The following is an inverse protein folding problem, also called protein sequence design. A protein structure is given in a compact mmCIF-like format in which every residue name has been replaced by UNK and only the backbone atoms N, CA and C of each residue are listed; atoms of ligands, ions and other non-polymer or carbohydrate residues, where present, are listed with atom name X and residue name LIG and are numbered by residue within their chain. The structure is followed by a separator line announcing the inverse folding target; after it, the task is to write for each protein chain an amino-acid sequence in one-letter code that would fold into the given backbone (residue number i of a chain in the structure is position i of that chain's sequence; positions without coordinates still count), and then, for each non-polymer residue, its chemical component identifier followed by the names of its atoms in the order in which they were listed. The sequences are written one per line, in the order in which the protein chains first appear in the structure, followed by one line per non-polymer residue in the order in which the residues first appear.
data_IF_381551402150
#
_entry.id   IF_381551402150
#
_cell.length_a   1.000
_cell.length_b   1.000
_cell.length_c   1.000
_cell.angle_alpha   90.00
_cell.angle_beta   90.00
_cell.angle_gamma   90.00
#
_symmetry.space_group_name_H-M   'P 1'
#
loop_
_entity.id
_entity.type
_entity.pdbx_description
1 polymer ?
#
# COMPACT_ATOMS: atom_id res chain seq x y z
N UNK A 1 0.30 -5.38 -5.26
CA UNK A 1 -1.37 -4.69 -4.93
C UNK A 1 -1.20 -3.71 -3.90
N UNK A 2 -2.54 -2.59 -3.99
CA UNK A 2 -2.09 -1.87 -2.66
C UNK A 2 -3.40 -2.09 -1.73
N UNK A 3 -2.91 -2.73 -0.50
CA UNK A 3 -3.47 -3.35 0.62
C UNK A 3 -4.64 -1.79 0.78
N UNK A 4 -5.73 -2.49 1.48
CA UNK A 4 -6.77 -2.21 2.60
C UNK A 4 -6.57 -2.49 3.82
N UNK A 5 -6.70 -1.61 4.80
CA UNK A 5 -6.63 -1.69 6.35
C UNK A 5 -8.12 -1.70 6.81
N UNK A 6 -9.43 -2.10 7.13
CA UNK A 6 -10.44 -2.50 8.07
C UNK A 6 -10.52 -2.72 9.18
N UNK A 7 -10.65 -2.00 10.28
CA UNK A 7 -10.77 -2.90 11.61
C UNK A 7 -11.86 -2.60 11.76
N UNK A 8 -12.74 -3.71 12.66
CA UNK A 8 -14.02 -3.32 13.57
C UNK A 8 -15.19 -3.58 12.56
N UNK A 9 -14.66 -3.71 10.95
CA UNK A 9 -15.84 -3.89 9.91
C UNK A 9 -15.45 -3.72 8.58
N UNK A 10 -16.04 -3.60 8.13
CA UNK A 10 -15.69 -3.68 6.07
C UNK A 10 -16.36 -2.41 5.66
N UNK A 11 -15.83 -1.89 4.35
CA UNK A 11 -15.91 -1.12 3.53
C UNK A 11 -17.82 -0.54 3.61
N UNK A 12 -18.62 -1.98 4.07
CA UNK A 12 -20.49 -1.42 3.92
C UNK A 12 -20.69 -1.82 5.42
N UNK A 13 -20.07 -2.15 6.88
CA UNK A 13 -20.43 -2.34 7.94
C UNK A 13 -19.95 -1.76 9.06
N UNK A 14 -19.24 -0.40 8.69
CA UNK A 14 -18.60 0.47 9.62
C UNK A 14 -17.18 0.21 9.86
N UNK A 15 -16.48 -0.21 9.18
CA UNK A 15 -14.86 -0.52 9.26
C UNK A 15 -14.35 1.03 9.18
N UNK A 16 -13.24 0.83 9.75
CA UNK A 16 -12.37 1.92 10.21
C UNK A 16 -10.87 2.08 10.24
N UNK A 17 -10.19 3.19 9.78
CA UNK A 17 -8.53 3.08 9.89
C UNK A 17 -7.95 4.35 10.23
N UNK A 18 -8.82 5.17 11.57
CA UNK A 18 -8.19 6.09 11.71
C UNK A 18 -7.03 6.07 12.83
N UNK A 19 -6.00 5.14 12.55
CA UNK A 19 -4.70 4.59 13.45
C UNK A 19 -3.84 5.63 12.92
N UNK A 20 -3.11 6.40 14.24
CA UNK A 20 -2.44 7.40 13.81
C UNK A 20 -1.08 6.85 14.30
N UNK A 21 -0.57 5.57 15.08
CA UNK A 21 0.43 5.19 15.38
C UNK A 21 0.87 4.21 14.21
N UNK A 22 2.40 4.75 13.78
CA UNK A 22 2.84 4.37 12.79
C UNK A 22 3.32 2.58 12.77
N UNK A 23 3.25 1.35 12.14
CA UNK A 23 3.73 0.59 12.18
C UNK A 23 3.06 -0.67 13.29
N UNK A 24 1.85 -0.03 13.68
CA UNK A 24 0.81 -0.70 14.68
C UNK A 24 0.88 -2.40 14.36
N UNK A 25 1.17 -2.58 13.36
CA UNK A 25 0.97 -4.54 13.26
C UNK A 25 2.49 -5.31 13.12
N UNK A 26 3.49 -4.56 13.42
CA UNK A 26 5.11 -4.58 13.44
C UNK A 26 5.46 -3.90 12.13
N UNK A 27 6.93 -4.18 12.12
CA UNK A 27 7.94 -3.25 11.03
C UNK A 27 8.64 -3.94 10.12
N UNK A 28 8.38 -5.13 10.49
CA UNK A 28 9.06 -6.15 9.85
C UNK A 28 8.66 -6.59 8.18
N UNK A 29 9.30 -7.19 7.24
CA UNK A 29 8.80 -7.26 5.77
C UNK A 29 9.36 -8.57 5.87
N UNK A 30 8.67 -9.62 6.34
CA UNK A 30 9.09 -11.45 6.13
C UNK A 30 8.26 -12.07 5.12
N UNK A 31 8.36 -11.06 3.84
CA UNK A 31 7.95 -11.49 2.62
C UNK A 31 9.27 -11.68 1.61
N UNK A 32 9.53 -13.15 1.54
CA UNK A 32 10.41 -13.71 0.46
C UNK A 32 9.90 -13.70 -0.92
N UNK A 33 8.82 -13.28 -0.79
CA UNK A 33 8.21 -13.63 -2.40
C UNK A 33 6.60 -12.52 -2.56
N UNK A 34 6.13 -12.02 -3.98
CA UNK A 34 5.11 -11.29 -4.44
C UNK A 34 3.89 -12.03 -3.52
N UNK A 35 3.35 -11.17 -2.89
CA UNK A 35 1.46 -11.95 -2.37
C UNK A 35 0.80 -11.99 -3.78
N UNK A 36 1.40 -11.37 -4.61
CA UNK A 36 0.55 -11.89 -5.94
C UNK A 36 1.34 -12.86 -6.88
N UNK A 37 0.86 -13.99 -6.79
CA UNK A 37 2.18 -14.59 -8.23
C UNK A 37 1.82 -14.98 -8.84
N UNK A 38 0.27 -14.57 -9.23
CA UNK A 38 0.04 -14.80 -10.92
C UNK A 38 0.27 -13.12 -11.86
N UNK A 39 0.38 -12.47 -10.81
CA UNK A 39 1.36 -11.12 -11.55
C UNK A 39 2.89 -10.79 -11.28
N UNK A 40 3.34 -11.91 -10.56
CA UNK A 40 4.66 -11.75 -10.28
C UNK A 40 5.02 -13.13 -12.08
N UNK A 41 4.24 -14.01 -11.79
CA UNK A 41 4.42 -15.16 -12.90
C UNK A 41 4.67 -14.28 -14.20
N UNK A 42 3.35 -13.53 -14.16
CA UNK A 42 3.36 -12.94 -15.28
C UNK A 42 4.30 -12.12 -16.08
N UNK A 43 5.00 -11.61 -14.95
CA UNK A 43 5.87 -10.56 -16.11
C UNK A 43 7.14 -11.18 -15.60
N UNK A 44 7.48 -12.96 -15.54
CA UNK A 44 8.69 -13.15 -15.48
C UNK A 44 9.18 -13.70 -17.01
N UNK A 45 10.48 -13.72 -17.22
CA UNK A 45 10.77 -13.42 -18.75
C UNK A 45 10.60 -12.37 -19.86
N UNK A 46 9.88 -11.48 -19.18
CA UNK A 46 9.69 -10.21 -20.03
C UNK A 46 10.88 -8.87 -19.67
N UNK A 47 10.55 -7.75 -20.23
CA UNK A 47 11.44 -6.71 -20.11
C UNK A 47 10.50 -6.06 -18.78
N UNK A 48 9.74 -6.35 -18.36
CA UNK A 48 8.87 -5.84 -17.24
C UNK A 48 9.19 -5.92 -15.90
N UNK A 49 9.28 -5.01 -15.14
CA UNK A 49 9.91 -5.10 -13.92
C UNK A 49 8.62 -4.62 -13.02
N UNK A 50 8.09 -5.77 -12.07
CA UNK A 50 7.19 -5.41 -10.73
C UNK A 50 8.04 -4.47 -9.84
N UNK A 51 6.93 -3.71 -9.75
CA UNK A 51 6.91 -2.52 -8.43
C UNK A 51 5.86 -3.30 -7.36
N UNK A 52 6.68 -4.31 -6.40
CA UNK A 52 6.20 -5.20 -5.32
C UNK A 52 5.92 -3.44 -4.29
N UNK A 53 5.04 -3.45 -4.34
CA UNK A 53 4.61 -2.44 -2.91
C UNK A 53 4.25 -3.02 -1.80
N UNK A 54 3.37 -4.19 -1.90
CA UNK A 54 2.07 -4.94 -1.44
C UNK A 54 2.80 -4.76 0.35
N UNK A 55 4.21 -5.37 0.13
CA UNK A 55 4.61 -6.10 1.69
C UNK A 55 4.68 -4.61 2.59
N UNK A 56 5.48 -4.03 2.29
CA UNK A 56 5.75 -2.33 2.85
C UNK A 56 4.35 -1.54 3.18
N UNK A 57 3.46 -2.19 2.33
CA UNK A 57 2.28 -0.77 2.39
C UNK A 57 1.32 -1.72 3.62
N UNK A 58 1.17 -2.77 3.62
CA UNK A 58 0.50 -3.23 4.37
C UNK A 58 1.11 -3.22 6.18
N UNK A 59 2.05 -2.88 6.06
CA UNK A 59 2.73 -2.03 7.62
C UNK A 59 2.20 -0.71 7.64
N UNK A 60 1.62 0.13 6.79
CA UNK A 60 1.52 1.91 6.55
C UNK A 60 -0.10 1.71 6.97
N UNK A 61 -0.72 1.14 8.22
CA UNK A 61 -2.28 1.47 8.64
C UNK A 61 -2.76 2.93 8.91
N UNK A 62 -1.45 3.54 9.07
CA UNK A 62 -1.89 4.95 9.97
C UNK A 62 -1.97 5.41 8.33
N UNK A 63 -1.67 5.36 7.17
CA UNK A 63 -1.23 6.40 5.97
C UNK A 63 -2.61 6.62 5.26
N UNK A 64 -3.99 5.99 5.78
CA UNK A 64 -4.94 6.32 5.12
C UNK A 64 -5.54 7.27 5.06
N UNK A 65 -6.67 7.81 4.25
CA UNK A 65 -7.50 8.95 4.77
C UNK A 65 -8.55 8.89 5.20
N UNK A 66 -8.71 7.84 5.89
CA UNK A 66 -9.89 7.75 6.97
C UNK A 66 -10.75 8.36 6.54
N UNK A 67 -11.25 9.44 7.97
CA UNK A 67 -12.17 10.33 7.92
C UNK A 67 -12.37 11.62 7.77
N UNK A 68 -10.81 11.82 6.87
CA UNK A 68 -10.38 12.94 6.66
C UNK A 68 -10.45 13.51 4.90
N UNK A 69 -11.32 13.12 4.27
CA UNK A 69 -12.33 13.53 3.14
C UNK A 69 -13.16 14.33 2.85
N UNK A 70 -12.91 15.35 1.92
CA UNK A 70 -13.56 16.73 1.16
C UNK A 70 -14.73 15.71 0.93
N UNK A 71 -15.28 14.64 1.08
CA UNK A 71 -16.41 14.19 0.34
C UNK A 71 -16.57 12.70 1.50
N UNK A 72 -16.30 13.03 2.87
CA UNK A 72 -16.70 11.94 3.88
C UNK A 72 -17.96 11.69 4.28
N UNK A 73 -18.89 10.99 4.22
CA UNK A 73 -19.80 10.28 4.69
C UNK A 73 -20.10 9.86 5.60
N UNK A 74 -20.91 11.15 6.97
CA UNK A 74 -20.83 10.24 8.39
C UNK A 74 -20.76 9.08 8.69
N UNK A 75 -19.84 8.54 9.52
CA UNK A 75 -19.79 6.68 9.20
C UNK A 75 -18.88 6.30 8.74
N UNK A 76 -18.54 6.68 7.62
CA UNK A 76 -17.77 6.06 6.25
C UNK A 76 -16.79 6.46 6.25
N UNK A 77 -15.71 5.45 6.37
CA UNK A 77 -14.09 5.82 6.31
C UNK A 77 -13.23 5.18 5.07
N UNK A 78 -12.10 6.26 4.44
CA UNK A 78 -11.67 5.61 3.27
C UNK A 78 -10.71 5.17 3.59
N UNK A 79 -10.62 3.34 3.83
CA UNK A 79 -9.42 2.86 4.20
C UNK A 79 -8.82 1.97 2.56
N UNK A 80 -9.43 2.51 1.51
CA UNK A 80 -8.54 1.69 0.05
C UNK A 80 -7.66 3.05 0.08
N UNK A 81 -7.72 4.40 -0.22
CA UNK A 81 -6.89 5.66 -0.97
C UNK A 81 -5.82 6.40 0.37
N UNK A 82 -5.02 6.83 0.36
CA UNK A 82 -3.48 7.27 1.09
C UNK A 82 -3.82 8.93 0.75
N UNK A 83 -3.25 8.91 1.88
CA UNK A 83 -3.29 10.66 2.47
C UNK A 83 -1.95 11.05 1.34
N UNK A 84 -1.82 12.15 0.82
CA UNK A 84 -0.73 12.99 0.51
C UNK A 84 -0.11 14.24 0.69
N UNK A 85 1.11 14.66 1.45
CA UNK A 85 2.01 13.68 1.04
C UNK A 85 2.00 12.23 1.97
N UNK A 86 2.37 11.15 1.55
CA UNK A 86 2.23 9.86 2.08
C UNK A 86 2.84 8.70 1.14
N UNK A 87 2.20 7.45 1.50
CA UNK A 87 2.74 6.13 1.49
C UNK A 87 2.96 6.14 -0.41
N UNK A 88 1.94 6.78 -1.32
CA UNK A 88 2.42 7.13 -2.60
C UNK A 88 3.81 7.33 -3.16
N UNK A 89 4.17 8.27 -2.33
CA UNK A 89 5.42 8.95 -2.53
C UNK A 89 6.72 7.87 -2.38
N UNK A 90 6.30 7.18 -1.34
CA UNK A 90 7.57 5.69 -0.98
C UNK A 90 7.52 4.95 -2.22
N UNK A 91 6.32 4.79 -3.11
CA UNK A 91 6.19 4.29 -3.86
C UNK A 91 7.12 4.81 -5.42
N UNK A 92 6.75 5.88 -5.25
CA UNK A 92 7.73 6.48 -6.74
C UNK A 92 9.23 6.85 -5.87
N UNK A 93 9.32 6.89 -5.47
CA UNK A 93 10.69 6.91 -4.74
C UNK A 93 11.35 5.16 -4.97
N UNK A 94 10.64 4.35 -4.83
CA UNK A 94 10.92 2.94 -5.25
C UNK A 94 11.44 3.15 -6.71
N UNK A 95 10.35 3.16 -7.48
CA UNK A 95 9.71 3.31 -9.10
C UNK A 95 11.06 4.18 -9.66
N UNK A 96 11.51 5.29 -8.88
CA UNK A 96 12.60 5.82 -9.34
C UNK A 96 13.94 5.22 -9.64
N UNK A 97 14.04 4.45 -8.36
CA UNK A 97 15.37 4.33 -8.02
C UNK A 97 15.44 3.08 -8.76
N UNK A 98 14.60 2.25 -9.27
CA UNK A 98 14.11 1.21 -10.52
C UNK A 98 14.62 1.52 -11.96
N UNK A 99 13.56 3.00 -12.15
CA UNK A 99 14.49 3.15 -13.39
C UNK A 99 15.73 4.20 -13.76
N UNK A 100 16.16 4.68 -12.46
CA UNK A 100 16.93 5.30 -12.57
C UNK A 100 18.18 4.60 -12.83
N UNK A 101 18.45 3.40 -11.99
CA UNK A 101 19.76 2.16 -11.64
C UNK A 101 20.32 2.37 -12.93
N UNK A 102 21.20 1.86 -13.44
CA UNK A 102 21.82 1.78 -14.22
C UNK A 102 21.40 -0.14 -14.70
N UNK A 103 21.11 -0.07 -16.04
CA UNK A 103 20.97 -1.48 -16.55
C UNK A 103 22.13 -2.21 -16.21
N UNK A 104 22.72 -3.48 -15.69
CA UNK A 104 23.48 -4.40 -15.46
C UNK A 104 23.31 -5.19 -16.95
N UNK A 105 23.82 -4.92 -17.95
CA UNK A 105 24.40 -5.55 -19.01
C UNK A 105 24.75 -7.28 -18.59
#
# INVERSE_FOLDING_TARGET
MSPRHFFNGDWNTGGTCDNTTPLSGGKEVVQDKSSDPVTASAVTGTGVKLLDITALSQLRDEAHISRYSIRATPGMQDCLHWCLPGLPDTWNEILFAQISSPTKS
#
